data_IF_949339300955
#
_entry.id   IF_949339300955
#
_cell.length_a   1.000
_cell.length_b   1.000
_cell.length_c   1.000
_cell.angle_alpha   90.00
_cell.angle_beta   90.00
_cell.angle_gamma   90.00
#
_symmetry.space_group_name_H-M   'P 1'
#
loop_
_entity.id
_entity.type
_entity.pdbx_description
1 polymer ?
#
# COMPACT_ATOMS: atom_id res chain seq x y z
N UNK A 1 48.03 9.67 19.04
CA UNK A 1 46.85 8.94 17.57
C UNK A 1 46.03 7.92 18.68
N UNK A 2 45.45 8.15 19.35
CA UNK A 2 44.11 7.41 20.06
C UNK A 2 43.45 6.24 19.39
N UNK A 3 43.51 4.90 19.87
CA UNK A 3 42.94 3.51 19.28
C UNK A 3 41.99 4.03 19.97
N UNK A 4 40.57 4.62 19.60
CA UNK A 4 38.86 4.69 19.54
C UNK A 4 38.53 3.29 19.21
N UNK A 5 38.48 2.44 20.24
CA UNK A 5 37.57 1.24 20.10
C UNK A 5 36.32 0.78 19.20
N UNK A 6 37.10 -0.08 19.02
CA UNK A 6 35.52 -0.66 17.58
C UNK A 6 34.78 -1.22 18.48
N UNK A 7 34.41 -1.31 19.82
CA UNK A 7 33.43 -1.72 20.71
C UNK A 7 32.30 -0.80 20.67
N UNK A 8 32.65 0.14 20.27
CA UNK A 8 31.53 1.45 20.53
C UNK A 8 30.60 1.43 19.40
N UNK A 9 30.77 1.16 18.32
CA UNK A 9 30.47 0.59 17.61
C UNK A 9 28.65 -0.54 16.98
N UNK A 10 29.55 -1.62 17.46
CA UNK A 10 28.71 -2.70 17.94
C UNK A 10 27.70 -2.44 19.03
N UNK A 11 28.27 -2.00 20.09
CA UNK A 11 26.99 -1.50 21.11
C UNK A 11 25.61 -0.33 20.19
N UNK A 12 26.10 0.19 19.79
CA UNK A 12 24.92 1.27 19.25
C UNK A 12 24.41 0.39 18.16
N UNK A 13 24.49 -0.59 17.49
CA UNK A 13 23.70 -1.61 16.56
C UNK A 13 22.85 -2.01 17.34
N UNK A 14 23.21 -3.17 18.38
CA UNK A 14 22.41 -4.01 19.39
C UNK A 14 21.33 -3.22 20.36
N UNK A 15 21.56 -2.44 20.49
CA UNK A 15 21.11 -1.09 21.09
C UNK A 15 19.52 -0.82 20.43
N UNK A 16 19.34 -1.30 19.16
CA UNK A 16 18.56 -0.85 18.35
C UNK A 16 17.65 -1.71 18.11
N UNK A 17 17.83 -3.08 18.13
CA UNK A 17 17.06 -3.89 17.96
C UNK A 17 16.45 -4.61 19.59
N UNK A 18 16.82 -4.39 20.07
CA UNK A 18 16.26 -4.73 22.28
C UNK A 18 15.77 -3.48 22.55
N UNK A 19 14.46 -2.70 21.98
CA UNK A 19 13.64 -1.69 23.08
C UNK A 19 12.78 -2.56 23.96
N UNK A 20 13.03 -2.85 24.70
CA UNK A 20 12.02 -3.44 25.93
C UNK A 20 10.55 -2.46 25.76
N UNK A 21 9.83 -2.29 25.28
CA UNK A 21 8.07 -1.62 25.18
C UNK A 21 8.21 -1.32 24.00
N UNK A 22 8.36 -1.92 22.60
CA UNK A 22 7.14 -1.97 21.46
C UNK A 22 6.15 -1.80 22.24
N UNK A 23 5.32 -0.99 22.61
CA UNK A 23 3.29 -1.04 22.42
C UNK A 23 2.94 -2.08 21.89
N UNK A 24 1.86 -2.96 22.24
CA UNK A 24 1.19 -3.93 21.20
C UNK A 24 0.56 -3.20 20.06
N UNK A 25 0.62 -3.16 19.13
CA UNK A 25 -0.05 -2.53 18.21
C UNK A 25 -1.67 -2.08 18.80
N UNK A 26 -1.88 -0.41 17.97
CA UNK A 26 -3.14 -0.26 18.94
C UNK A 26 -4.72 -0.74 18.12
N UNK A 27 -5.28 -1.88 19.03
CA UNK A 27 -5.95 -2.25 17.78
C UNK A 27 -7.41 -1.03 16.69
N UNK A 28 -7.79 -1.83 15.80
CA UNK A 28 -8.54 -1.06 14.50
C UNK A 28 -9.59 -0.78 15.30
N UNK A 29 -9.57 0.51 15.06
CA UNK A 29 -11.38 1.03 16.12
C UNK A 29 -12.24 0.41 15.04
N UNK A 30 -13.60 0.17 16.10
CA UNK A 30 -14.71 0.17 15.11
C UNK A 30 -15.32 0.74 14.42
N UNK A 31 -15.89 -0.12 13.44
CA UNK A 31 -16.62 0.55 12.30
C UNK A 31 -17.82 1.79 12.85
N UNK A 32 -18.30 2.55 12.32
CA UNK A 32 -19.86 2.91 12.97
C UNK A 32 -20.79 2.51 12.28
N UNK A 33 -22.09 2.15 12.53
CA UNK A 33 -23.18 1.66 12.46
C UNK A 33 -24.11 2.40 11.59
N UNK A 34 -23.96 3.36 10.97
CA UNK A 34 -24.42 4.19 9.84
C UNK A 34 -23.61 5.09 9.41
N UNK A 35 -23.10 4.89 7.96
CA UNK A 35 -22.34 6.25 7.12
C UNK A 35 -23.01 6.36 6.18
N UNK A 36 -23.11 7.74 6.06
CA UNK A 36 -23.82 8.18 4.83
C UNK A 36 -22.72 8.88 3.65
N UNK A 37 -23.15 9.00 2.48
CA UNK A 37 -21.90 8.94 1.77
C UNK A 37 -22.04 10.70 1.37
N UNK A 38 -20.94 11.29 1.67
CA UNK A 38 -20.67 12.55 1.44
C UNK A 38 -19.95 12.93 -0.14
N UNK A 39 -19.65 11.77 -0.67
CA UNK A 39 -19.35 11.98 -2.22
C UNK A 39 -20.22 11.73 -2.74
N UNK A 40 -20.62 13.11 -3.19
CA UNK A 40 -22.00 13.41 -4.44
C UNK A 40 -21.38 12.96 -5.71
N UNK A 41 -22.45 11.82 -6.76
CA UNK A 41 -21.95 11.78 -8.12
C UNK A 41 -22.18 12.27 -8.67
N UNK A 42 -21.55 12.80 -9.96
CA UNK A 42 -21.88 13.95 -10.87
C UNK A 42 -21.79 13.30 -11.94
N UNK A 43 -20.72 11.93 -12.19
CA UNK A 43 -20.52 10.96 -13.09
C UNK A 43 -19.87 9.71 -12.82
N UNK A 44 -20.70 8.66 -13.78
CA UNK A 44 -20.38 7.18 -13.54
C UNK A 44 -19.94 6.94 -15.20
N UNK A 45 -18.72 6.41 -15.07
CA UNK A 45 -18.41 5.98 -17.06
C UNK A 45 -17.76 4.80 -17.11
N UNK A 46 -18.36 3.81 -18.14
CA UNK A 46 -17.33 2.67 -18.29
C UNK A 46 -15.92 2.84 -18.64
N UNK A 47 -14.85 2.15 -18.50
CA UNK A 47 -13.62 2.40 -18.79
C UNK A 47 -12.94 1.93 -19.28
N UNK A 48 -11.87 0.80 -20.45
CA UNK A 48 -11.34 0.29 -20.15
C UNK A 48 -10.16 0.37 -19.70
N UNK A 49 -9.06 -0.43 -18.44
CA UNK A 49 -8.44 0.64 -17.81
C UNK A 49 -6.53 0.76 -18.11
N UNK A 50 -6.60 -0.89 -19.60
CA UNK A 50 -5.32 -0.83 -20.13
C UNK A 50 -4.74 -0.06 -20.94
N UNK A 51 -6.05 0.95 -21.73
CA UNK A 51 -5.74 1.86 -22.98
C UNK A 51 -6.32 3.24 -21.92
N UNK A 52 -6.59 3.47 -20.95
CA UNK A 52 -6.89 4.84 -20.22
C UNK A 52 -6.11 5.94 -20.00
N UNK A 53 -5.82 6.68 -20.84
CA UNK A 53 -4.85 8.10 -20.54
C UNK A 53 -5.79 9.16 -19.58
N UNK A 54 -4.92 8.80 -18.55
CA UNK A 54 -5.81 9.43 -17.35
C UNK A 54 -5.71 11.39 -17.89
N UNK A 55 -4.36 11.37 -18.60
CA UNK A 55 -4.91 12.96 -19.13
C UNK A 55 -5.67 13.66 -20.10
N UNK A 56 -6.35 12.31 -20.47
CA UNK A 56 -7.81 13.26 -20.88
C UNK A 56 -8.32 13.88 -20.18
N UNK A 57 -8.53 13.23 -19.05
CA UNK A 57 -8.88 13.78 -17.89
C UNK A 57 -8.44 15.14 -17.03
N UNK A 58 -6.91 15.47 -17.95
CA UNK A 58 -6.00 16.32 -17.22
C UNK A 58 -5.69 16.09 -15.88
N UNK A 59 -6.23 14.41 -15.73
CA UNK A 59 -5.53 13.94 -14.00
C UNK A 59 -3.90 13.45 -14.33
N UNK A 60 -2.65 13.75 -12.93
CA UNK A 60 -1.44 14.06 -13.22
C UNK A 60 -1.52 12.11 -13.12
N UNK A 61 -1.63 11.39 -13.23
CA UNK A 61 -1.48 10.18 -13.28
C UNK A 61 0.01 9.69 -12.25
N UNK A 62 0.06 10.60 -11.18
CA UNK A 62 0.54 10.74 -9.71
C UNK A 62 0.28 9.84 -8.87
N UNK A 63 -0.59 8.86 -9.07
CA UNK A 63 -1.31 7.93 -8.05
C UNK A 63 -1.69 6.61 -8.80
N UNK A 64 -1.12 6.59 -10.02
CA UNK A 64 -1.56 5.74 -11.32
C UNK A 64 -0.21 3.88 -10.68
N UNK A 65 -1.05 3.15 -10.34
CA UNK A 65 -0.30 1.77 -10.40
C UNK A 65 0.67 1.50 -10.67
N UNK A 66 1.56 1.10 -10.72
CA UNK A 66 3.00 0.67 -11.48
C UNK A 66 2.57 -0.84 -12.39
N UNK A 67 1.48 -1.83 -12.17
CA UNK A 67 1.14 -2.52 -12.68
C UNK A 67 -0.59 -2.79 -12.27
N UNK A 68 -1.17 -3.76 -13.54
CA UNK A 68 -2.74 -3.56 -13.76
C UNK A 68 -3.08 -4.62 -13.08
N UNK A 69 -1.89 -5.80 -12.38
CA UNK A 69 -2.14 -7.22 -12.09
C UNK A 69 -0.77 -7.23 -10.58
N UNK A 70 -1.27 -7.32 -9.41
CA UNK A 70 -0.51 -7.71 -8.45
C UNK A 70 0.22 -6.92 -7.50
N UNK A 71 1.34 -5.77 -8.49
CA UNK A 71 2.02 -4.49 -7.80
C UNK A 71 1.13 -3.35 -7.92
N UNK A 72 0.80 -2.41 -6.74
CA UNK A 72 0.05 -1.88 -6.34
C UNK A 72 0.37 -0.55 -6.12
N UNK A 73 1.84 -0.55 -5.95
CA UNK A 73 2.66 0.72 -5.80
C UNK A 73 2.30 1.97 -6.56
N UNK A 74 1.94 2.93 -6.24
CA UNK A 74 2.57 4.32 -6.99
C UNK A 74 3.48 4.59 -7.89
N UNK A 75 3.54 4.91 -9.30
CA UNK A 75 4.60 5.54 -10.05
C UNK A 75 5.10 6.73 -9.30
N UNK A 76 6.07 6.50 -8.04
CA UNK A 76 6.98 7.44 -7.72
C UNK A 76 8.39 7.20 -7.94
N UNK A 77 8.92 6.91 -9.01
CA UNK A 77 10.42 6.94 -9.27
C UNK A 77 10.99 8.44 -9.80
N UNK A 78 10.96 9.66 -8.92
CA UNK A 78 11.94 10.33 -9.63
C UNK A 78 12.62 10.15 -10.24
N UNK A 79 13.12 10.83 -11.47
CA UNK A 79 14.24 10.63 -12.58
C UNK A 79 15.39 10.89 -12.30
N UNK A 80 15.43 11.56 -11.11
CA UNK A 80 16.57 12.64 -11.01
C UNK A 80 16.94 12.56 -9.04
N UNK A 81 17.00 11.74 -8.60
CA UNK A 81 17.23 11.50 -7.18
C UNK A 81 18.60 11.43 -6.87
N UNK A 82 18.85 12.23 -5.49
CA UNK A 82 19.85 12.18 -4.80
C UNK A 82 20.42 11.12 -4.52
N UNK A 83 21.75 10.81 -4.76
CA UNK A 83 22.40 9.51 -4.58
C UNK A 83 22.31 8.47 -3.21
N UNK A 84 21.90 9.46 -2.03
CA UNK A 84 21.57 8.70 -0.99
C UNK A 84 20.18 7.55 -1.06
N UNK A 85 19.22 8.00 -1.99
CA UNK A 85 18.22 7.69 -1.80
C UNK A 85 18.36 6.65 -3.18
N UNK A 86 19.51 5.75 -3.23
CA UNK A 86 19.53 4.75 -4.20
C UNK A 86 19.74 3.33 -2.91
N UNK A 87 19.56 2.44 -3.96
CA UNK A 87 19.36 1.09 -3.03
C UNK A 87 20.24 0.85 -1.66
N UNK A 88 20.00 0.09 -0.66
CA UNK A 88 20.14 0.30 0.58
C UNK A 88 20.57 -1.27 0.69
N UNK A 89 21.67 -1.63 0.72
CA UNK A 89 22.34 -2.56 1.25
C UNK A 89 22.38 -2.89 3.17
N UNK A 90 21.14 -3.93 3.40
CA UNK A 90 21.09 -4.12 4.84
C UNK A 90 22.44 -5.44 4.99
N UNK A 91 23.60 -5.39 5.34
CA UNK A 91 24.10 -6.55 6.22
C UNK A 91 24.66 -7.26 4.79
N UNK A 92 24.98 -6.55 4.10
CA UNK A 92 25.73 -7.16 2.79
C UNK A 92 25.27 -7.67 1.72
N UNK A 93 23.86 -8.05 2.09
CA UNK A 93 22.97 -9.21 1.09
C UNK A 93 21.52 -9.08 0.50
N UNK A 94 21.10 -8.03 1.74
CA UNK A 94 19.26 -7.27 1.61
C UNK A 94 19.50 -6.66 0.92
N UNK A 95 19.18 -6.23 -0.68
CA UNK A 95 19.43 -4.94 -1.61
C UNK A 95 17.77 -4.75 -0.76
N UNK A 96 17.46 -2.82 -0.54
CA UNK A 96 16.04 -2.80 -0.22
C UNK A 96 16.06 -2.23 -1.66
N UNK A 97 14.75 -1.96 -2.59
CA UNK A 97 14.99 -1.03 -3.60
C UNK A 97 13.66 0.00 -3.27
N UNK A 98 13.83 1.31 -3.57
CA UNK A 98 12.95 2.50 -2.97
C UNK A 98 11.43 1.86 -3.82
N UNK A 99 10.67 1.49 -3.26
CA UNK A 99 9.57 1.92 -4.28
C UNK A 99 8.42 2.71 -4.73
N UNK A 100 8.51 3.31 -3.43
CA UNK A 100 8.18 4.87 -3.91
C UNK A 100 9.11 6.31 -3.25
N UNK A 101 9.02 6.79 -4.11
CA UNK A 101 10.04 7.94 -3.37
C UNK A 101 8.87 9.66 -3.46
N UNK A 102 8.71 9.71 -2.66
CA UNK A 102 7.54 11.36 -3.24
C UNK A 102 8.04 12.75 -2.11
N UNK A 103 8.29 13.17 -2.88
CA UNK A 103 8.74 14.64 -2.68
C UNK A 103 7.75 15.57 -1.63
N UNK A 104 8.02 15.96 -0.32
CA UNK A 104 7.11 16.80 0.19
C UNK A 104 6.86 18.06 0.34
N UNK A 105 6.33 18.41 0.95
CA UNK A 105 6.08 19.88 0.78
C UNK A 105 7.39 20.78 1.05
N UNK A 106 8.16 21.04 2.25
CA UNK A 106 9.02 21.06 2.57
C UNK A 106 10.55 20.77 2.08
N UNK A 107 10.44 20.23 0.31
CA UNK A 107 11.28 20.10 -0.28
C UNK A 107 12.36 19.16 0.10
N UNK A 108 11.54 17.99 0.90
CA UNK A 108 12.29 16.40 1.48
C UNK A 108 12.03 15.61 0.47
N UNK A 109 12.00 14.27 0.51
CA UNK A 109 11.77 13.23 0.36
C UNK A 109 11.19 11.94 1.52
N UNK A 110 10.12 11.59 0.95
CA UNK A 110 10.01 10.34 2.03
C UNK A 110 10.34 9.29 1.06
N UNK A 111 11.07 8.09 1.08
CA UNK A 111 11.61 7.21 0.47
C UNK A 111 10.72 6.01 1.06
N UNK A 112 9.94 5.02 0.65
CA UNK A 112 9.53 3.76 1.34
C UNK A 112 10.28 3.01 0.67
N UNK A 113 10.84 1.68 1.15
CA UNK A 113 11.18 0.42 0.85
C UNK A 113 10.73 -0.95 0.95
N UNK A 114 10.78 -1.82 0.17
CA UNK A 114 10.30 -3.29 0.82
C UNK A 114 11.48 -4.51 0.16
N UNK A 115 11.78 -4.88 1.67
CA UNK A 115 13.22 -5.98 0.48
C UNK A 115 12.61 -6.76 -0.34
N UNK A 116 13.20 -7.00 -1.43
CA UNK A 116 13.15 -7.41 -2.50
C UNK A 116 12.54 -8.97 -2.60
N UNK A 117 11.30 -9.52 -2.73
CA UNK A 117 10.56 -10.43 -2.09
C UNK A 117 11.65 -11.31 -2.83
N UNK A 118 12.54 -12.07 -2.17
CA UNK A 118 13.13 -13.49 -2.71
C UNK A 118 12.16 -14.51 -3.58
N UNK A 119 12.09 -15.00 -3.85
CA UNK A 119 11.33 -16.22 -4.97
C UNK A 119 10.43 -16.70 -3.73
N UNK A 120 10.97 -16.49 -2.50
CA UNK A 120 9.81 -17.08 -1.34
C UNK A 120 8.82 -16.04 -0.97
N UNK A 121 7.47 -16.25 -1.36
CA UNK A 121 6.03 -15.77 -1.04
C UNK A 121 5.74 -15.69 0.02
N UNK A 122 6.45 -15.72 1.24
CA UNK A 122 6.64 -15.72 2.36
C UNK A 122 6.40 -14.38 3.17
N UNK A 123 5.09 -14.40 3.43
CA UNK A 123 4.47 -12.33 3.21
C UNK A 123 4.94 -11.84 4.96
N UNK A 124 5.13 -12.79 6.20
CA UNK A 124 5.87 -12.47 7.22
C UNK A 124 7.59 -12.67 7.29
N UNK A 125 7.92 -12.69 6.24
CA UNK A 125 9.54 -12.32 5.90
C UNK A 125 9.60 -10.92 5.46
N UNK A 126 8.51 -10.31 4.56
CA UNK A 126 8.92 -8.79 4.18
C UNK A 126 9.07 -7.94 4.93
N UNK A 127 10.00 -7.01 4.44
CA UNK A 127 10.74 -6.01 5.87
C UNK A 127 10.19 -4.90 4.67
N UNK A 128 9.49 -3.69 5.48
CA UNK A 128 9.49 -2.54 5.32
C UNK A 128 9.99 -1.42 6.06
N UNK A 129 10.59 -0.35 5.37
CA UNK A 129 11.20 0.50 5.89
C UNK A 129 10.59 1.89 4.93
N UNK A 130 10.47 3.26 5.96
CA UNK A 130 10.62 4.59 5.51
C UNK A 130 11.45 5.35 6.07
N UNK A 131 11.89 6.51 5.47
CA UNK A 131 12.86 7.02 5.43
C UNK A 131 12.44 8.17 5.00
N UNK A 132 13.12 9.43 5.74
CA UNK A 132 12.81 11.11 5.72
C UNK A 132 13.68 11.16 4.97
N UNK A 133 14.21 12.34 4.10
CA UNK A 133 15.76 12.83 3.59
C UNK A 133 15.71 13.80 3.40
N UNK A 134 16.53 14.48 4.08
CA UNK A 134 16.46 16.38 2.94
C UNK A 134 16.85 15.85 1.43
N UNK A 135 16.74 17.04 1.30
CA UNK A 135 16.95 17.58 -0.19
C UNK A 135 18.54 17.04 -0.91
N UNK A 136 19.49 17.34 0.34
CA UNK A 136 21.00 17.14 -0.09
C UNK A 136 21.55 16.08 0.51
N UNK A 137 20.16 15.19 0.65
CA UNK A 137 20.26 13.79 1.11
C UNK A 137 20.81 13.14 2.77
N UNK A 138 20.69 14.26 3.28
CA UNK A 138 20.94 13.46 5.29
C UNK A 138 19.46 13.13 5.35
N UNK A 139 19.56 11.87 6.21
CA UNK A 139 18.49 10.92 6.67
C UNK A 139 18.28 11.93 7.98
N UNK A 140 16.52 12.40 8.06
CA UNK A 140 16.34 12.82 9.17
C UNK A 140 15.53 11.96 10.07
N UNK A 141 14.49 11.35 9.55
CA UNK A 141 14.77 9.96 10.57
C UNK A 141 14.55 8.06 9.50
N UNK A 142 14.90 6.96 10.14
CA UNK A 142 14.54 5.48 9.67
C UNK A 142 13.72 5.23 10.41
N UNK A 143 12.39 4.19 9.93
CA UNK A 143 11.40 3.70 10.59
C UNK A 143 11.43 2.18 10.09
N UNK A 144 11.57 1.43 10.62
CA UNK A 144 11.03 0.04 10.45
C UNK A 144 9.34 0.02 10.50
N UNK A 145 8.75 -0.63 9.55
CA UNK A 145 6.89 -0.16 9.13
C UNK A 145 6.97 -1.84 10.21
N UNK A 146 7.21 -2.97 9.98
CA UNK A 146 6.63 -4.31 10.36
C UNK A 146 6.29 -4.46 12.09
N UNK A 147 6.93 -3.37 12.96
CA UNK A 147 6.76 -3.16 14.10
C UNK A 147 4.88 -2.76 14.53
N UNK A 148 4.60 -2.13 14.01
CA UNK A 148 3.11 -1.44 13.84
C UNK A 148 2.16 -1.97 12.94
N UNK A 149 2.66 -3.21 12.53
CA UNK A 149 1.42 -3.98 11.42
C UNK A 149 0.84 -4.92 12.98
N UNK A 150 -1.03 -4.74 12.26
CA UNK A 150 -1.44 -5.86 13.02
C UNK A 150 -1.33 -7.02 12.98
N UNK A 151 -0.35 -7.59 11.64
CA UNK A 151 -0.27 -8.94 10.96
C UNK A 151 1.02 -8.87 10.43
N UNK A 152 2.25 -9.90 10.89
CA UNK A 152 3.13 -10.33 9.92
C UNK A 152 3.14 -10.50 8.82
N UNK A 153 1.42 -10.84 8.37
CA UNK A 153 1.44 -11.33 6.95
C UNK A 153 0.85 -9.97 5.90
N UNK A 154 0.37 -8.92 6.55
CA UNK A 154 -0.03 -8.06 5.97
C UNK A 154 0.90 -7.09 5.09
N UNK A 155 0.45 -6.07 4.02
CA UNK A 155 1.01 -5.67 3.07
C UNK A 155 0.96 -4.04 2.81
N UNK A 156 2.05 -3.60 3.00
CA UNK A 156 2.15 -2.19 2.86
C UNK A 156 2.23 -1.68 0.96
N UNK A 157 1.15 -0.96 0.82
CA UNK A 157 0.66 -0.98 -1.09
C UNK A 157 0.77 0.79 -1.15
N UNK A 158 0.83 1.20 0.06
CA UNK A 158 1.00 2.85 0.01
C UNK A 158 1.29 4.07 1.17
N UNK A 159 2.42 4.64 0.86
CA UNK A 159 3.09 5.78 2.38
C UNK A 159 2.80 6.88 1.64
N UNK A 160 2.36 7.39 2.77
CA UNK A 160 2.57 8.81 2.79
C UNK A 160 2.99 9.52 3.77
N UNK A 161 3.80 10.92 3.79
CA UNK A 161 3.92 11.59 5.02
C UNK A 161 3.03 13.45 4.90
N UNK A 162 2.64 13.56 5.54
CA UNK A 162 1.99 14.95 5.54
C UNK A 162 2.26 15.60 7.08
N UNK A 163 2.37 16.60 7.36
CA UNK A 163 2.49 17.23 8.88
C UNK A 163 3.42 17.06 9.74
N UNK A 164 4.56 16.21 9.33
CA UNK A 164 5.13 15.05 10.19
C UNK A 164 4.26 13.87 10.52
N UNK A 165 3.04 13.59 10.01
CA UNK A 165 2.81 12.25 10.48
C UNK A 165 2.76 11.45 9.11
N UNK A 166 3.16 10.17 9.60
CA UNK A 166 3.32 8.91 8.78
C UNK A 166 2.19 8.65 8.24
N UNK A 167 1.83 8.20 7.05
CA UNK A 167 0.79 7.45 6.61
C UNK A 167 0.84 6.38 6.03
N UNK A 168 0.37 4.83 6.46
CA UNK A 168 0.50 4.15 5.35
C UNK A 168 -0.87 3.14 5.40
N UNK A 169 -1.02 2.37 4.53
CA UNK A 169 -2.24 1.29 4.59
C UNK A 169 -1.56 -0.13 4.71
N UNK A 170 -2.37 -0.87 5.59
CA UNK A 170 -1.68 -2.34 5.74
C UNK A 170 -2.96 -3.33 5.64
N UNK A 171 -2.29 -3.53 4.17
CA UNK A 171 -3.88 -4.47 3.20
C UNK A 171 -3.53 -5.89 3.55
N UNK A 172 -4.70 -6.72 3.18
CA UNK A 172 -4.42 -8.24 3.31
C UNK A 172 -4.12 -8.51 1.91
N UNK A 173 -2.79 -9.56 2.04
CA UNK A 173 -2.42 -10.58 1.04
C UNK A 173 -3.65 -11.18 0.60
N UNK A 174 -4.53 -12.57 1.08
CA UNK A 174 -5.12 -13.58 1.01
C UNK A 174 -6.86 -12.71 2.01
N UNK A 175 -7.66 -12.17 0.85
CA UNK A 175 -8.66 -11.60 1.15
C UNK A 175 -10.12 -12.90 2.25
N UNK A 176 -9.39 -14.29 1.43
CA UNK A 176 -10.27 -15.46 1.32
C UNK A 176 -9.73 -16.21 2.84
N UNK A 177 -8.62 -15.84 3.78
CA UNK A 177 -8.33 -16.87 5.13
C UNK A 177 -9.23 -15.89 5.86
N UNK A 178 -9.64 -16.89 7.16
CA UNK A 178 -10.49 -16.65 8.32
C UNK A 178 -9.00 -15.81 9.48
N UNK A 179 -8.29 -15.64 8.42
CA UNK A 179 -7.33 -14.18 9.44
C UNK A 179 -7.67 -12.91 9.65
N UNK A 180 -6.57 -12.79 10.05
CA UNK A 180 -6.99 -11.16 10.99
C UNK A 180 -7.42 -10.26 10.06
N UNK A 181 -8.53 -9.37 10.64
CA UNK A 181 -8.87 -7.98 10.60
C UNK A 181 -7.66 -7.11 10.00
N UNK A 182 -7.40 -7.34 8.33
CA UNK A 182 -6.58 -6.46 8.00
C UNK A 182 -6.98 -5.19 7.03
N UNK A 183 -6.80 -4.52 5.99
CA UNK A 183 -6.62 -3.56 5.26
C UNK A 183 -7.10 -2.26 6.01
N UNK A 184 -6.16 -1.84 7.15
CA UNK A 184 -6.34 -0.59 8.07
C UNK A 184 -5.53 0.47 7.14
N UNK A 185 -5.96 2.10 7.49
CA UNK A 185 -5.27 2.88 7.48
C UNK A 185 -4.33 3.09 8.60
N UNK A 186 -3.37 3.35 8.83
CA UNK A 186 -2.20 3.58 10.25
C UNK A 186 -1.95 5.23 10.17
N UNK A 187 -1.70 5.72 11.13
CA UNK A 187 -1.18 7.13 11.15
C UNK A 187 -0.23 7.04 12.79
N UNK A 188 0.88 7.05 12.01
CA UNK A 188 1.72 7.36 12.87
C UNK A 188 2.81 8.53 13.02
N UNK A 189 3.33 8.83 14.36
CA UNK A 189 4.42 9.54 14.39
C UNK A 189 5.88 9.09 14.66
N UNK A 190 6.64 9.26 13.42
CA UNK A 190 7.94 8.48 13.25
C UNK A 190 8.82 9.42 14.26
N UNK A 191 8.86 10.32 14.70
CA UNK A 191 9.75 10.66 15.61
C UNK A 191 10.01 10.07 17.01
N UNK A 192 8.53 9.54 17.36
CA UNK A 192 8.08 9.02 18.49
C UNK A 192 7.78 7.42 18.73
N UNK A 193 7.94 6.99 17.27
CA UNK A 193 7.99 5.79 17.03
C UNK A 193 6.69 5.00 17.44
N UNK A 194 5.28 6.12 17.33
CA UNK A 194 4.21 6.00 18.35
C UNK A 194 2.74 6.12 16.97
N UNK A 195 2.11 5.08 17.20
CA UNK A 195 0.97 5.11 16.13
C UNK A 195 -0.18 6.20 17.14
N UNK A 196 -0.42 7.04 16.02
CA UNK A 196 -1.59 7.68 16.77
C UNK A 196 -3.30 7.50 16.60
N UNK A 197 -3.45 6.76 15.06
CA UNK A 197 -4.52 6.29 15.50
C UNK A 197 -4.48 4.82 14.20
N UNK A 198 -5.56 4.03 13.81
CA UNK A 198 -5.86 3.20 13.11
C UNK A 198 -7.23 3.00 12.98
N UNK A 199 -7.81 3.29 11.53
CA UNK A 199 -9.18 3.02 10.93
C UNK A 199 -9.58 1.42 11.37
N UNK A 200 -10.96 1.12 11.75
CA UNK A 200 -11.85 -0.05 11.13
C UNK A 200 -10.89 -0.56 10.26
N UNK A 201 -11.28 -2.09 10.37
CA UNK A 201 -10.75 -3.17 8.69
C UNK A 201 -11.56 -2.63 7.86
N UNK A 202 -11.08 -2.94 6.68
CA UNK A 202 -11.45 -3.15 5.67
C UNK A 202 -12.02 -1.75 5.09
N UNK A 203 -11.25 -0.57 5.27
CA UNK A 203 -11.21 0.67 4.98
C UNK A 203 -10.29 1.26 3.99
N UNK A 204 -9.30 1.00 4.39
CA UNK A 204 -8.01 1.01 2.71
C UNK A 204 -7.39 -0.33 2.83
N UNK A 205 -7.11 -0.06 1.04
CA UNK A 205 -6.11 -1.18 0.28
C UNK A 205 -5.99 -0.35 -0.57
N UNK A 206 -5.02 -1.09 -1.34
CA UNK A 206 -4.16 -0.58 -2.69
C UNK A 206 -3.53 1.40 -2.35
N UNK A 207 -4.49 2.28 -2.72
CA UNK A 207 -4.12 3.73 -2.64
C UNK A 207 -5.00 4.32 -1.67
N UNK A 208 -4.35 5.28 -0.81
CA UNK A 208 -5.61 6.67 -0.17
C UNK A 208 -4.78 8.01 -0.66
N UNK A 209 -5.73 8.96 -0.82
CA UNK A 209 -5.33 10.05 -1.32
C UNK A 209 -5.60 11.48 0.00
N UNK A 210 -4.86 12.13 -0.57
CA UNK A 210 -5.88 13.37 0.77
C UNK A 210 -6.58 14.39 0.12
N UNK A 211 -7.95 14.56 0.69
CA UNK A 211 -8.51 15.51 0.17
C UNK A 211 -8.63 16.78 1.10
N UNK A 212 -8.28 17.98 0.22
CA UNK A 212 -7.93 19.00 1.26
C UNK A 212 -6.84 18.91 2.78
N UNK A 213 -6.93 19.39 3.82
CA UNK A 213 -6.14 19.30 5.28
C UNK A 213 -6.93 18.43 5.82
N UNK A 214 -8.08 18.53 6.19
CA UNK A 214 -8.99 17.51 6.94
C UNK A 214 -9.22 15.94 6.83
N UNK A 215 -9.37 15.69 5.66
CA UNK A 215 -10.16 13.96 4.75
C UNK A 215 -8.82 13.56 4.19
N UNK A 216 -9.02 12.65 4.21
CA UNK A 216 -8.92 11.13 3.60
C UNK A 216 -9.44 10.39 2.31
N UNK A 217 -9.33 10.18 1.09
CA UNK A 217 -10.27 9.16 0.26
C UNK A 217 -9.35 7.72 0.76
N UNK A 218 -9.83 6.48 1.29
CA UNK A 218 -9.55 5.46 0.83
C UNK A 218 -10.64 4.21 0.39
N UNK A 219 -10.08 3.63 -0.64
CA UNK A 219 -11.13 2.36 -0.47
C UNK A 219 -10.80 0.87 -0.35
N UNK A 220 -11.82 0.15 0.05
CA UNK A 220 -11.07 -1.18 0.54
C UNK A 220 -12.25 -2.00 -0.94
N UNK A 221 -11.92 -2.93 -1.53
CA UNK A 221 -12.48 -4.08 -2.57
C UNK A 221 -11.34 -5.20 -2.62
N UNK A 222 -12.49 -6.01 -3.43
CA UNK A 222 -11.76 -7.29 -4.33
C UNK A 222 -12.28 -8.37 -3.71
N UNK A 223 -13.65 -8.18 -2.89
CA UNK A 223 -15.07 -8.92 -2.81
C UNK A 223 -16.10 -8.33 -3.30
N UNK A 224 -16.75 -9.32 -4.23
CA UNK A 224 -17.98 -8.63 -5.29
C UNK A 224 -18.99 -7.73 -4.67
N UNK A 225 -19.01 -7.86 -3.63
CA UNK A 225 -19.95 -7.20 -2.95
C UNK A 225 -19.65 -6.03 -1.68
N UNK A 226 -18.44 -6.06 -1.45
CA UNK A 226 -17.49 -5.04 -0.38
C UNK A 226 -16.91 -4.42 -1.60
N UNK A 227 -17.53 -3.36 -2.00
CA UNK A 227 -16.22 -2.16 -2.71
C UNK A 227 -16.81 -1.21 -2.34
N UNK A 228 -15.93 -0.12 -1.62
CA UNK A 228 -16.40 1.19 -0.82
C UNK A 228 -15.12 1.62 -1.29
N UNK A 229 -15.86 3.39 -0.96
CA UNK A 229 -14.92 4.64 -1.11
C UNK A 229 -15.31 5.22 0.57
N UNK A 230 -14.10 5.17 1.60
CA UNK A 230 -14.40 5.81 2.48
C UNK A 230 -14.13 6.78 2.60
N UNK A 231 -14.85 8.46 2.99
CA UNK A 231 -13.78 9.22 3.53
C UNK A 231 -13.58 9.04 5.15
N UNK A 232 -12.33 9.76 5.43
CA UNK A 232 -11.71 9.48 6.81
C UNK A 232 -10.70 11.00 7.35
N UNK A 233 -11.39 10.71 8.27
CA UNK A 233 -11.18 12.25 9.34
C UNK A 233 -9.52 11.73 9.87
N UNK A 234 -8.82 13.01 9.04
CA UNK A 234 -7.21 13.01 9.35
C UNK A 234 -6.83 13.13 10.69
N UNK A 235 -7.42 13.44 11.55
CA UNK A 235 -7.20 13.95 13.06
C UNK A 235 -7.75 12.32 13.75
N UNK A 236 -8.35 11.76 13.57
CA UNK A 236 -9.04 10.80 14.36
C UNK A 236 -9.21 9.37 13.76
N UNK A 237 -8.48 9.23 11.82
CA UNK A 237 -8.96 8.03 11.63
C UNK A 237 -10.21 7.55 11.17
N UNK A 238 -11.24 8.18 11.66
CA UNK A 238 -12.93 7.41 12.06
C UNK A 238 -13.22 8.01 10.43
N UNK A 239 -13.42 6.94 9.58
CA UNK A 239 -14.45 6.75 8.66
C UNK A 239 -15.42 8.23 8.65
N UNK A 240 -16.16 8.96 7.89
CA UNK A 240 -16.83 9.69 8.13
C UNK A 240 -17.80 10.04 7.21
N UNK A 241 -17.58 9.01 5.96
CA UNK A 241 -18.09 8.84 4.81
C UNK A 241 -18.43 7.12 4.41
N UNK A 242 -19.07 6.78 4.35
CA UNK A 242 -18.78 5.79 2.82
C UNK A 242 -19.60 5.56 1.93
N UNK A 243 -18.94 5.53 0.97
CA UNK A 243 -19.99 5.31 -0.70
C UNK A 243 -19.50 4.00 -1.53
N UNK A 244 -20.38 3.40 -1.96
CA UNK A 244 -20.58 2.07 -2.57
C UNK A 244 -19.57 2.46 -4.17
N UNK A 245 -19.17 1.34 -3.94
CA UNK A 245 -18.15 1.81 -5.52
C UNK A 245 -18.31 0.03 -6.31
N UNK A 246 -18.28 0.00 -7.85
CA UNK A 246 -18.90 -1.31 -8.40
C UNK A 246 -17.06 -1.47 -8.95
N UNK A 247 -16.71 -2.20 -7.85
CA UNK A 247 -15.05 -2.77 -7.88
C UNK A 247 -14.16 -2.08 -7.04
N UNK A 248 -12.81 -2.90 -6.54
CA UNK A 248 -11.89 -1.68 -5.81
C UNK A 248 -11.28 -0.67 -6.53
N UNK A 249 -10.85 0.40 -5.64
CA UNK A 249 -10.29 1.81 -6.05
C UNK A 249 -9.00 1.28 -6.26
N UNK A 250 -8.62 1.27 -7.79
CA UNK A 250 -7.35 1.46 -8.47
C UNK A 250 -6.55 2.54 -8.26
N UNK A 251 -7.53 3.67 -8.34
CA UNK A 251 -6.89 4.91 -8.50
C UNK A 251 -7.73 5.97 -8.06
N UNK A 252 -6.98 7.35 -7.49
CA UNK A 252 -7.91 8.78 -7.13
C UNK A 252 -7.30 10.05 -7.36
N UNK A 253 -7.71 11.01 -7.50
CA UNK A 253 -7.02 12.15 -7.85
C UNK A 253 -7.93 13.08 -7.02
N UNK A 254 -7.47 13.95 -6.21
CA UNK A 254 -8.32 15.62 -6.51
C UNK A 254 -7.97 16.79 -7.40
N UNK A 255 -9.12 16.63 -8.22
CA UNK A 255 -8.27 18.26 -9.04
C UNK A 255 -9.70 19.05 -9.65
N UNK A 256 -9.82 20.25 -9.70
CA UNK A 256 -10.37 21.23 -9.71
C UNK A 256 -11.66 21.04 -8.59
N UNK A 257 -11.71 20.50 -7.61
CA UNK A 257 -12.99 20.50 -6.31
C UNK A 257 -14.05 19.08 -6.93
N UNK A 258 -13.05 18.18 -8.15
CA UNK A 258 -13.61 16.87 -8.34
C UNK A 258 -13.21 15.98 -7.81
N UNK A 259 -13.38 14.45 -7.05
CA UNK A 259 -12.63 13.38 -6.83
C UNK A 259 -12.97 12.55 -8.04
N UNK A 260 -12.02 12.00 -8.45
CA UNK A 260 -11.76 11.46 -9.27
C UNK A 260 -11.11 10.33 -8.88
N UNK A 261 -12.24 8.35 -9.63
CA UNK A 261 -11.80 7.84 -8.58
C UNK A 261 -12.25 6.57 -9.49
N UNK A 262 -11.16 5.56 -10.24
CA UNK A 262 -11.42 4.59 -11.03
C UNK A 262 -11.42 3.54 -9.82
N UNK A 263 -12.18 2.24 -11.01
CA UNK A 263 -11.72 0.95 -10.58
C UNK A 263 -11.31 0.14 -11.35
N UNK A 264 -11.96 -1.02 -11.75
CA UNK A 264 -11.02 -2.09 -12.56
C UNK A 264 -11.99 -1.32 -14.17
N UNK A 265 -13.39 -1.40 -13.79
CA UNK A 265 -14.26 -0.86 -15.05
C UNK A 265 -14.89 0.56 -15.34
N UNK A 266 -14.75 1.50 -13.96
CA UNK A 266 -15.55 2.75 -13.70
C UNK A 266 -14.77 3.24 -13.55
N UNK A 267 -14.92 4.49 -14.35
CA UNK A 267 -14.23 5.89 -13.42
C UNK A 267 -15.67 6.69 -12.95
N UNK A 268 -15.65 7.30 -11.57
CA UNK A 268 -16.47 7.53 -10.94
C UNK A 268 -15.91 9.32 -10.83
N UNK A 269 -16.86 10.45 -10.93
CA UNK A 269 -16.28 11.28 -10.69
C UNK A 269 -17.52 12.10 -9.77
N UNK A 270 -17.06 12.83 -8.41
CA UNK A 270 -17.82 12.90 -7.52
C UNK A 270 -17.60 14.28 -7.19
N UNK A 271 -18.60 15.32 -6.36
CA UNK A 271 -18.01 16.52 -5.51
C UNK A 271 -18.02 16.06 -4.32
N UNK A 272 -16.98 16.64 -3.00
CA UNK A 272 -17.57 16.26 -2.18
C UNK A 272 -18.52 17.08 -1.47
N UNK A 273 -19.76 16.61 -0.67
CA UNK A 273 -20.46 17.15 -0.51
C UNK A 273 -20.46 18.15 0.91
N UNK A 274 -21.50 19.00 1.31
CA UNK A 274 -21.30 20.19 2.16
C UNK A 274 -20.81 19.66 3.69
N UNK A 275 -19.56 19.67 3.97
CA UNK A 275 -19.12 19.08 5.18
C UNK A 275 -20.14 19.27 6.76
N UNK A 276 -20.96 20.52 6.54
CA UNK A 276 -22.15 20.92 7.23
C UNK A 276 -23.38 19.50 7.58
N UNK A 277 -23.43 18.62 6.93
CA UNK A 277 -24.14 17.40 6.65
C UNK A 277 -23.66 16.23 7.67
N UNK A 278 -22.18 16.45 8.09
CA UNK A 278 -21.68 15.73 8.55
C UNK A 278 -21.18 15.55 10.26
N UNK A 279 -21.21 16.84 11.01
CA UNK A 279 -21.17 16.81 11.62
C UNK A 279 -22.60 16.81 12.62
N UNK A 280 -23.76 17.07 11.91
CA UNK A 280 -25.07 16.68 12.33
C UNK A 280 -24.77 15.25 12.82
N UNK A 281 -24.56 14.30 12.19
CA UNK A 281 -24.19 12.78 12.57
C UNK A 281 -23.46 12.30 13.30
N UNK A 282 -22.85 13.03 13.69
CA UNK A 282 -21.82 12.57 15.02
C UNK A 282 -22.41 12.68 16.28
N UNK A 283 -23.10 14.04 16.40
CA UNK A 283 -23.78 14.73 17.54
C UNK A 283 -25.34 14.24 17.75
N UNK A 284 -25.57 13.38 16.73
CA UNK A 284 -26.82 12.43 17.32
C UNK A 284 -27.07 10.99 18.32
N UNK A 285 -25.62 10.57 18.20
CA UNK A 285 -25.39 9.17 18.75
C UNK A 285 -25.11 9.60 20.04
N UNK A 286 -25.39 10.46 20.82
CA UNK A 286 -25.31 10.69 22.15
C UNK A 286 -26.85 10.37 22.78
N UNK A 287 -26.62 8.70 23.30
CA UNK A 287 -27.37 7.96 24.73
C UNK A 287 -29.15 8.03 24.59
N UNK A 288 -29.23 7.32 24.07
CA UNK A 288 -30.73 6.54 24.90
C UNK A 288 -29.94 4.38 25.26
N UNK A 289 -30.05 4.19 26.49
CA UNK A 289 -29.82 3.18 26.09
C UNK A 289 -31.45 2.22 26.51
N UNK A 290 -32.12 1.61 25.50
CA UNK A 290 -33.07 0.55 26.28
C UNK A 290 -32.41 -0.68 27.06
N UNK A 291 -32.47 -0.79 28.01
CA UNK A 291 -31.99 -2.17 28.67
C UNK A 291 -33.18 -3.37 28.35
N UNK A 292 -32.68 -4.18 27.37
CA UNK A 292 -33.45 -5.41 27.19
C UNK A 292 -32.85 -6.38 26.91
N UNK A 293 -32.89 -7.67 27.94
CA UNK A 293 -32.20 -8.77 27.94
C UNK A 293 -32.32 -9.24 26.89
N UNK A 294 -30.95 -10.12 26.30
CA UNK A 294 -31.13 -10.83 25.59
C UNK A 294 -30.23 -12.08 26.55
N UNK A 295 -31.17 -13.62 26.44
CA UNK A 295 -31.37 -14.70 27.01
C UNK A 295 -30.32 -15.36 25.63
N UNK A 296 -29.78 -16.29 26.47
CA UNK A 296 -29.02 -16.92 25.49
C UNK A 296 -29.19 -18.39 25.26
N UNK A 297 -29.98 -18.90 23.88
CA UNK A 297 -30.00 -20.55 24.33
C UNK A 297 -29.08 -21.37 23.36
N UNK A 298 -27.84 -21.72 24.39
CA UNK A 298 -27.54 -22.59 24.25
C UNK A 298 -27.93 -24.19 24.25
N UNK A 299 -28.51 -24.70 23.05
CA UNK A 299 -29.40 -26.26 22.77
C UNK A 299 -28.04 -26.85 22.32
N UNK A 300 -27.53 -27.50 22.71
CA UNK A 300 -26.99 -29.13 22.11
C UNK A 300 -27.47 -29.55 20.92
N UNK A 301 -26.91 -30.01 20.26
CA UNK A 301 -27.34 -31.22 19.15
C UNK A 301 -26.14 -32.02 19.40
N UNK A 302 -26.48 -33.01 20.20
CA UNK A 302 -25.61 -34.30 20.45
C UNK A 302 -25.87 -35.53 19.96
N UNK A 303 -25.52 -36.38 18.98
CA UNK A 303 -25.34 -37.76 18.45
C UNK A 303 -26.35 -37.97 17.11
N UNK A 304 -25.32 -38.50 16.35
CA UNK A 304 -25.54 -39.48 15.64
C UNK A 304 -24.41 -40.51 15.37
N UNK A 305 -23.60 -41.43 15.44
CA UNK A 305 -22.55 -41.88 14.29
C UNK A 305 -23.78 -43.70 14.05
N UNK A 306 -22.57 -43.91 12.61
CA UNK A 306 -23.12 -45.18 12.02
C UNK A 306 -23.92 -45.19 11.78
N UNK A 307 -24.03 -45.20 10.28
CA UNK A 307 -24.49 -46.57 9.70
C UNK A 307 -23.35 -46.50 7.94
N UNK A 308 -22.97 -47.70 7.73
CA UNK A 308 -22.03 -48.11 6.26
C UNK A 308 -22.63 -47.94 5.52
N UNK A 309 -22.27 -48.10 4.09
CA UNK A 309 -22.33 -48.51 2.77
C UNK A 309 -20.75 -48.27 2.22
N UNK A 310 -19.86 -49.08 1.56
CA UNK A 310 -18.58 -49.16 1.09
C UNK A 310 -18.86 -50.23 -0.55
N UNK A 311 -20.24 -49.59 -1.26
CA UNK A 311 -19.80 -50.69 -2.29
C UNK A 311 -20.13 -49.72 -3.65
N UNK A 312 -19.52 -49.68 -4.52
CA UNK A 312 -19.98 -49.33 -6.21
C UNK A 312 -18.68 -49.37 -7.07
N UNK A 313 -17.45 -50.36 -7.38
CA UNK A 313 -16.83 -50.47 -8.67
C UNK A 313 -17.74 -49.73 -9.77
N UNK A 314 -16.87 -48.72 -10.29
CA UNK A 314 -17.36 -48.75 -11.94
C UNK A 314 -15.95 -48.67 -12.43
N UNK A 315 -15.26 -49.68 -13.32
CA UNK A 315 -14.18 -49.32 -14.29
C UNK A 315 -14.50 -48.51 -15.41
N UNK A 316 -13.50 -47.74 -15.66
CA UNK A 316 -13.29 -47.04 -17.18
C UNK A 316 -11.43 -47.09 -17.98
N UNK A 317 -11.21 -48.22 -17.70
CA UNK A 317 -10.21 -48.51 -18.70
C UNK A 317 -10.97 -47.74 -20.25
N UNK A 318 -9.93 -46.88 -20.45
CA UNK A 318 -9.55 -46.16 -21.55
C UNK A 318 -8.53 -46.12 -22.33
N UNK A 319 -7.39 -46.70 -22.93
CA UNK A 319 -6.70 -46.57 -23.71
C UNK A 319 -6.83 -45.31 -25.08
N UNK A 320 -6.03 -44.83 -25.23
CA UNK A 320 -6.40 -43.84 -26.94
C UNK A 320 -4.93 -42.82 -26.77
N UNK A 321 -3.94 -43.85 -27.42
CA UNK A 321 -3.39 -43.15 -28.77
C UNK A 321 -2.49 -41.88 -28.41
N UNK A 322 -0.95 -41.95 -28.03
CA UNK A 322 -0.09 -41.60 -29.15
C UNK A 322 -0.44 -40.22 -30.47
N UNK A 323 0.14 -39.54 -30.17
CA UNK A 323 0.99 -38.78 -31.55
C UNK A 323 1.98 -37.71 -30.89
N UNK A 324 3.12 -38.09 -31.37
CA UNK A 324 3.77 -36.87 -32.37
C UNK A 324 4.72 -35.74 -31.50
N UNK A 325 5.79 -36.37 -31.48
CA UNK A 325 7.21 -35.75 -31.95
C UNK A 325 6.40 -35.29 -32.87
N UNK A 326 6.92 -33.68 -32.92
CA UNK A 326 7.04 -32.73 -34.07
C UNK A 326 8.54 -31.62 -33.63
N UNK A 327 9.99 -32.19 -33.96
CA UNK A 327 10.99 -31.66 -34.23
C UNK A 327 11.88 -30.19 -34.72
N UNK A 328 12.39 -29.96 -34.37
CA UNK A 328 13.18 -28.66 -35.06
C UNK A 328 13.01 -27.79 -35.30
N UNK A 329 14.26 -26.92 -35.61
CA UNK A 329 14.31 -25.85 -36.41
C UNK A 329 13.98 -24.02 -35.11
N UNK A 330 14.59 -23.11 -34.64
CA UNK A 330 15.33 -22.15 -35.57
C UNK A 330 16.44 -21.95 -34.74
N UNK A 331 17.67 -21.85 -35.26
CA UNK A 331 18.93 -21.11 -34.38
C UNK A 331 18.92 -19.55 -33.91
N UNK A 332 19.10 -19.46 -32.77
CA UNK A 332 19.42 -17.94 -32.05
C UNK A 332 20.69 -17.23 -32.89
N UNK A 333 20.87 -16.80 -33.63
CA UNK A 333 22.09 -16.24 -34.46
C UNK A 333 22.54 -15.17 -33.20
N UNK A 334 23.61 -15.09 -32.81
CA UNK A 334 23.92 -14.49 -31.57
C UNK A 334 24.15 -12.98 -32.42
N UNK A 335 23.44 -12.02 -32.13
CA UNK A 335 23.95 -10.53 -32.34
C UNK A 335 25.22 -10.01 -32.04
N UNK A 336 26.56 -10.32 -32.10
CA UNK A 336 27.24 -9.74 -31.96
C UNK A 336 27.67 -8.40 -32.57
N UNK A 337 28.08 -6.99 -31.21
CA UNK A 337 27.93 -5.66 -31.35
C UNK A 337 29.26 -5.56 -32.73
N UNK A 338 29.32 -5.21 -33.71
CA UNK A 338 29.80 -4.15 -34.51
C UNK A 338 30.79 -2.73 -33.79
N UNK A 339 31.85 -2.89 -32.53
CA UNK A 339 32.85 -1.61 -33.05
C UNK A 339 33.65 -1.69 -33.84
N UNK A 340 33.37 -0.12 -34.62
CA UNK A 340 34.57 0.32 -35.25
C UNK A 340 34.19 1.77 -35.51
N UNK A 341 34.91 2.50 -34.47
CA UNK A 341 35.67 3.93 -34.31
C UNK A 341 35.01 4.93 -34.90
N UNK A 342 36.03 5.94 -34.73
CA UNK A 342 37.30 6.82 -34.47
C UNK A 342 37.09 7.72 -33.54
N UNK A 343 38.31 8.09 -33.04
CA UNK A 343 38.75 9.69 -32.32
C UNK A 343 38.94 10.55 -33.61
N UNK A 344 38.31 11.41 -32.14
CA UNK A 344 38.59 12.94 -32.29
C UNK A 344 39.49 13.76 -31.37
N UNK A 345 40.66 13.88 -31.89
CA UNK A 345 41.19 14.79 -30.96
C UNK A 345 41.51 16.08 -31.28
N UNK A 346 41.36 17.03 -30.21
CA UNK A 346 41.27 18.55 -30.02
C UNK A 346 41.27 19.35 -29.08
N UNK A 347 42.56 19.37 -29.17
CA UNK A 347 43.67 20.41 -28.63
C UNK A 347 43.06 21.98 -28.59
N UNK A 348 42.73 22.33 -27.56
CA UNK A 348 42.70 24.10 -27.34
C UNK A 348 42.01 24.74 -26.29
N UNK A 349 42.60 25.25 -25.51
CA UNK A 349 43.89 26.35 -24.92
C UNK A 349 43.36 27.38 -24.80
N UNK A 350 42.70 28.27 -24.08
CA UNK A 350 42.89 29.28 -23.83
C UNK A 350 42.70 29.57 -21.87
N UNK A 351 43.54 30.11 -21.11
CA UNK A 351 44.38 30.90 -19.62
C UNK A 351 43.75 32.05 -20.08
N UNK A 352 42.51 32.54 -19.51
CA UNK A 352 42.55 33.78 -19.16
C UNK A 352 42.75 34.02 -17.35
N UNK A 353 44.27 35.39 -17.59
CA UNK A 353 45.16 35.88 -16.51
C UNK A 353 43.20 37.34 -16.15
N UNK A 354 43.30 37.33 -14.93
CA UNK A 354 42.61 38.41 -14.25
C UNK A 354 43.83 39.10 -14.10
N UNK A 355 43.35 40.81 -14.09
CA UNK A 355 44.02 41.83 -13.50
C UNK A 355 43.61 42.38 -12.50
#
# INVERSE_FOLDING_TARGET
MTKLSKITVIAAILIAWYSPGLAKPTPPQSMPKELRSLLVPVAKKRFQPFHYDLRQDKLTGMNKPDSPFLMRLRTAVAKDLPAPIADLFIDGAVTYRPIIIEPTPDGHYLAFYRDNPPRDLRPEKTKYLARYITADGNELWRLPLNPHLISPSSEIQDVRLRNGVLYFNESCRNLRSPGPKCSTLVALEPKQNKVIWRTPVHVSTNLFVFLGEDLMLAGFGGLPDKSFAYLIDVKTGKPVSRTPLDGAMMYAEEQQGYVHVFTLDFHYIFRLGDESLAETAVSSSGAETPADTFEDPLETNENDPDEADPDEADEHDGLGEENDDHGLLEDVETLRPQDDAPARSGRRGATVRER
#
